data_IF_536621668304
#
_entry.id   IF_536621668304
#
_cell.length_a   1.000
_cell.length_b   1.000
_cell.length_c   1.000
_cell.angle_alpha   90.00
_cell.angle_beta   90.00
_cell.angle_gamma   90.00
#
_symmetry.space_group_name_H-M   'P 1'
#
loop_
_entity.id
_entity.type
_entity.pdbx_description
1 polymer ?
#
# COMPACT_ATOMS: atom_id res chain seq x y z
N UNK A 1 -0.39 39.56 -17.01
CA UNK A 1 -0.41 39.67 -15.70
C UNK A 1 -2.23 38.87 -15.86
N UNK A 2 -2.09 37.32 -15.90
CA UNK A 2 -3.62 37.10 -15.43
C UNK A 2 -3.83 37.15 -13.87
N UNK A 3 -4.69 37.93 -13.88
CA UNK A 3 -5.29 38.29 -12.26
C UNK A 3 -6.52 36.85 -11.60
N UNK A 4 -5.82 36.39 -10.50
CA UNK A 4 -6.37 35.44 -9.58
C UNK A 4 -8.11 35.79 -10.10
N UNK A 5 -9.40 34.87 -10.52
CA UNK A 5 -10.43 34.72 -9.96
C UNK A 5 -10.77 34.06 -8.49
N UNK A 6 -10.20 33.94 -7.58
CA UNK A 6 -10.56 33.69 -6.12
C UNK A 6 -11.62 33.93 -5.48
N UNK A 7 -12.95 33.64 -6.39
CA UNK A 7 -14.05 34.05 -5.49
C UNK A 7 -14.31 33.67 -3.98
N UNK A 8 -14.77 34.44 -3.24
CA UNK A 8 -14.63 34.65 -1.80
C UNK A 8 -16.22 34.14 -1.36
N UNK A 9 -16.46 32.67 -1.88
CA UNK A 9 -17.60 32.25 -1.51
C UNK A 9 -17.43 32.47 0.03
N UNK A 10 -19.34 32.95 0.15
CA UNK A 10 -20.12 33.60 2.09
C UNK A 10 -19.92 32.35 2.72
N UNK A 11 -19.46 32.43 3.88
CA UNK A 11 -19.44 31.37 4.78
C UNK A 11 -21.27 30.52 4.97
N UNK A 12 -22.57 31.14 4.62
CA UNK A 12 -23.25 30.77 3.69
C UNK A 12 -23.12 29.70 2.90
N UNK A 13 -22.56 29.87 1.59
CA UNK A 13 -22.33 28.88 0.74
C UNK A 13 -21.40 27.98 1.11
N UNK A 14 -20.22 28.21 1.65
CA UNK A 14 -19.36 26.81 2.56
C UNK A 14 -19.98 26.18 3.53
N UNK A 15 -21.26 26.34 4.18
CA UNK A 15 -22.04 25.74 5.00
C UNK A 15 -22.35 24.84 4.56
N UNK A 16 -22.75 25.44 3.39
CA UNK A 16 -24.44 24.84 2.42
C UNK A 16 -23.43 23.42 1.85
N UNK A 17 -22.22 23.91 0.90
CA UNK A 17 -21.66 22.89 0.74
C UNK A 17 -20.97 21.88 1.75
N UNK A 18 -20.77 21.81 2.93
CA UNK A 18 -20.85 20.77 3.83
C UNK A 18 -21.99 20.07 4.22
N UNK A 19 -22.87 20.75 4.46
CA UNK A 19 -24.43 19.86 4.58
C UNK A 19 -24.36 19.20 3.48
N UNK A 20 -24.51 19.38 2.15
CA UNK A 20 -24.52 18.78 0.85
C UNK A 20 -24.01 17.36 0.61
N UNK A 21 -22.71 17.58 1.49
CA UNK A 21 -21.86 16.24 1.45
C UNK A 21 -21.87 15.21 1.93
N UNK A 22 -22.02 15.19 3.27
CA UNK A 22 -22.58 14.60 4.72
C UNK A 22 -24.12 14.33 4.31
N UNK A 23 -25.51 14.96 3.68
CA UNK A 23 -26.29 14.59 3.13
C UNK A 23 -26.40 13.62 2.08
N UNK A 24 -25.14 13.53 0.77
CA UNK A 24 -24.84 12.67 -0.12
C UNK A 24 -24.19 11.05 0.22
N UNK A 25 -22.88 11.06 1.94
CA UNK A 25 -23.04 10.12 2.39
C UNK A 25 -23.94 9.66 3.05
N UNK A 26 -24.76 10.20 3.59
CA UNK A 26 -26.13 9.80 4.26
C UNK A 26 -27.03 8.77 3.10
N UNK A 27 -27.30 9.45 1.93
CA UNK A 27 -28.15 8.91 0.87
C UNK A 27 -27.57 7.66 0.15
N UNK A 28 -26.36 7.28 0.64
CA UNK A 28 -25.81 5.95 -0.37
C UNK A 28 -24.32 6.12 -1.58
N UNK A 29 -24.22 7.86 -1.54
CA UNK A 29 -23.54 8.24 -2.75
C UNK A 29 -22.81 9.16 -2.65
N UNK A 30 -21.40 8.39 -2.19
CA UNK A 30 -20.20 8.11 -1.39
C UNK A 30 -19.61 8.42 -2.59
N UNK A 31 -19.47 7.70 -3.55
CA UNK A 31 -18.92 7.65 -4.73
C UNK A 31 -18.48 8.88 -5.38
N UNK A 32 -20.12 10.31 -5.23
CA UNK A 32 -20.06 11.19 -6.23
C UNK A 32 -19.49 12.40 -5.45
N UNK A 33 -18.80 12.00 -4.52
CA UNK A 33 -17.91 13.45 -3.78
C UNK A 33 -16.45 13.18 -4.18
N UNK A 34 -16.24 14.29 -4.45
CA UNK A 34 -14.89 14.30 -4.53
C UNK A 34 -13.49 14.50 -3.22
N UNK A 35 -12.42 14.36 -3.48
CA UNK A 35 -11.81 13.77 -2.34
C UNK A 35 -11.39 14.87 -1.56
N UNK A 36 -11.68 16.62 -1.62
CA UNK A 36 -12.34 17.45 -0.76
C UNK A 36 -13.25 17.07 -0.25
N UNK A 37 -14.25 16.85 -0.55
CA UNK A 37 -15.46 17.26 0.45
C UNK A 37 -15.36 15.71 1.07
N UNK A 38 -14.85 14.34 0.91
CA UNK A 38 -14.38 13.52 1.56
C UNK A 38 -13.79 13.60 2.71
N UNK A 39 -12.52 14.46 2.53
CA UNK A 39 -11.70 14.96 3.98
C UNK A 39 -12.61 16.07 4.35
N UNK A 40 -13.53 16.64 3.86
CA UNK A 40 -14.14 17.76 5.07
C UNK A 40 -15.23 16.81 5.80
N UNK A 41 -15.81 15.86 5.38
CA UNK A 41 -16.52 14.87 5.82
C UNK A 41 -16.36 14.33 6.73
N UNK A 42 -14.86 13.38 7.24
CA UNK A 42 -13.74 13.28 7.61
C UNK A 42 -13.34 14.01 8.84
N UNK A 43 -13.11 15.17 8.46
CA UNK A 43 -12.30 16.61 9.43
C UNK A 43 -13.62 17.13 10.48
N UNK A 44 -14.83 16.81 9.82
CA UNK A 44 -16.19 17.14 10.57
C UNK A 44 -16.21 18.83 10.84
N UNK A 45 -15.17 19.26 11.42
CA UNK A 45 -15.28 20.92 11.39
C UNK A 45 -14.02 21.87 10.89
N UNK A 46 -13.81 22.86 10.89
CA UNK A 46 -13.02 23.93 10.13
C UNK A 46 -12.27 24.61 11.88
N UNK A 47 -11.90 25.49 11.49
CA UNK A 47 -11.46 26.36 13.00
C UNK A 47 -11.42 27.38 13.17
N UNK A 48 -10.98 28.85 13.74
CA UNK A 48 -11.49 29.88 14.34
C UNK A 48 -10.96 30.31 12.23
N UNK A 49 -12.29 31.17 11.37
CA UNK A 49 -11.80 31.87 10.31
C UNK A 49 -11.67 31.18 9.21
N UNK A 50 -11.83 29.45 9.51
CA UNK A 50 -11.46 28.65 7.96
C UNK A 50 -12.36 27.61 7.93
N UNK A 51 -13.09 27.75 7.08
CA UNK A 51 -14.31 26.15 6.73
C UNK A 51 -13.43 25.07 6.75
N UNK A 52 -14.48 23.99 7.22
CA UNK A 52 -13.67 22.67 6.90
C UNK A 52 -13.25 21.88 5.20
N UNK A 53 -13.80 22.65 4.71
CA UNK A 53 -13.61 22.81 3.49
C UNK A 53 -12.47 23.11 2.58
N UNK A 54 -12.03 24.37 3.15
CA UNK A 54 -10.50 25.16 2.88
C UNK A 54 -9.47 24.41 3.73
N UNK A 55 -10.22 23.59 4.58
CA UNK A 55 -8.93 22.84 5.64
C UNK A 55 -8.73 21.60 4.92
N UNK A 56 -9.64 21.07 4.16
CA UNK A 56 -9.56 19.59 3.51
C UNK A 56 -8.89 20.24 1.74
N UNK A 57 -9.20 21.19 1.44
CA UNK A 57 -8.50 21.61 0.35
C UNK A 57 -6.56 21.90 0.46
N UNK A 58 -6.47 22.48 1.38
CA UNK A 58 -4.97 23.20 1.85
C UNK A 58 -4.24 21.89 2.35
N UNK A 59 -5.29 20.90 3.05
CA UNK A 59 -4.28 19.63 3.24
C UNK A 59 -4.00 18.13 2.20
N UNK A 60 -4.92 18.53 0.92
CA UNK A 60 -4.81 17.76 -0.47
C UNK A 60 -3.66 18.59 -1.42
N UNK A 61 -3.98 19.69 -1.12
CA UNK A 61 -2.65 21.02 -1.79
C UNK A 61 -1.33 20.82 -1.12
N UNK A 62 -1.22 20.51 0.36
CA UNK A 62 0.28 20.26 1.12
C UNK A 62 0.29 19.00 0.65
N UNK A 63 -0.28 17.67 0.65
CA UNK A 63 -0.12 15.91 0.72
C UNK A 63 0.35 16.06 -0.96
N UNK A 64 -0.48 16.93 -1.79
CA UNK A 64 -0.38 16.42 -3.25
C UNK A 64 -1.56 15.76 -4.03
N UNK A 65 -1.94 15.03 -2.95
CA UNK A 65 -3.27 13.96 -3.57
C UNK A 65 -3.52 12.97 -2.51
N UNK A 66 -4.81 12.69 -2.35
CA UNK A 66 -5.65 11.59 -1.40
C UNK A 66 -4.35 10.24 -1.36
N UNK A 67 -3.66 10.14 -2.53
CA UNK A 67 -3.18 8.67 -2.46
C UNK A 67 -1.12 9.39 -1.56
N UNK A 68 -0.89 10.19 -1.17
CA UNK A 68 0.16 11.17 -0.90
C UNK A 68 -0.32 11.19 0.70
N UNK A 69 -1.14 11.70 0.66
CA UNK A 69 -1.53 11.99 2.54
C UNK A 69 -1.47 10.77 3.34
N UNK A 70 -1.65 9.20 3.03
CA UNK A 70 -1.03 8.38 3.46
C UNK A 70 0.12 8.36 4.22
N UNK A 71 1.43 9.22 3.83
CA UNK A 71 2.46 8.95 3.77
C UNK A 71 2.64 9.97 4.38
N UNK A 72 1.95 10.85 4.94
CA UNK A 72 2.23 11.94 5.96
C UNK A 72 2.14 11.85 7.90
N UNK A 73 2.72 12.02 8.10
CA UNK A 73 3.36 11.63 9.67
C UNK A 73 2.25 12.47 10.05
N UNK A 74 1.80 11.76 11.31
CA UNK A 74 1.11 12.37 12.56
C UNK A 74 1.01 14.13 12.31
N UNK A 75 2.66 13.96 13.03
CA UNK A 75 3.46 15.96 13.54
C UNK A 75 2.32 16.26 11.81
N UNK A 76 3.46 16.29 10.84
CA UNK A 76 3.31 16.93 9.82
C UNK A 76 1.83 17.48 9.35
N UNK A 77 0.87 16.40 9.71
CA UNK A 77 -0.46 16.61 9.26
C UNK A 77 -1.34 17.18 10.21
N UNK A 78 -0.68 17.56 11.94
CA UNK A 78 -1.18 17.63 13.20
C UNK A 78 -0.85 19.73 12.76
N UNK A 79 0.46 19.94 11.88
CA UNK A 79 0.70 21.04 11.78
C UNK A 79 0.11 21.75 11.00
N UNK A 80 -1.00 21.26 10.06
CA UNK A 80 -2.29 21.96 9.26
C UNK A 80 -2.89 23.10 9.57
N UNK A 81 -3.19 24.05 9.50
CA UNK A 81 -4.20 25.10 10.27
C UNK A 81 -5.63 24.25 10.09
N UNK A 82 -6.18 23.97 11.44
CA UNK A 82 -7.40 23.62 11.80
C UNK A 82 -7.56 22.06 11.58
N UNK A 83 -6.66 21.40 11.31
CA UNK A 83 -6.49 19.87 11.40
C UNK A 83 -6.11 19.52 13.16
N UNK A 84 -5.16 19.72 13.57
CA UNK A 84 -4.99 19.72 14.54
C UNK A 84 -4.57 18.18 15.09
N UNK A 85 -3.96 17.89 16.36
CA UNK A 85 -3.52 16.38 16.38
C UNK A 85 -4.70 15.13 16.30
N UNK A 86 -5.80 15.41 17.08
CA UNK A 86 -7.12 14.73 17.29
C UNK A 86 -7.98 14.63 15.87
N UNK A 87 -7.72 15.41 14.93
CA UNK A 87 -8.24 15.28 13.32
C UNK A 87 -7.40 14.36 12.39
N UNK A 88 -5.60 14.70 13.06
CA UNK A 88 -5.05 13.69 11.95
C UNK A 88 -4.86 12.75 12.48
N UNK A 89 -5.32 11.93 13.94
CA UNK A 89 -4.90 10.84 14.48
C UNK A 89 -6.10 10.44 13.91
N UNK A 90 -7.61 10.84 13.60
CA UNK A 90 -8.76 9.94 13.20
C UNK A 90 -8.78 9.99 11.65
N UNK A 91 -7.71 10.80 10.74
CA UNK A 91 -7.38 10.51 9.29
C UNK A 91 -6.44 9.55 9.21
N UNK A 92 -5.44 9.33 9.91
CA UNK A 92 -4.82 8.01 9.72
C UNK A 92 -5.32 6.81 10.77
N UNK A 93 -6.21 7.15 11.73
CA UNK A 93 -7.19 5.58 11.74
C UNK A 93 -7.91 4.93 10.34
N UNK A 94 -8.39 6.16 10.17
CA UNK A 94 -9.62 5.54 9.10
C UNK A 94 -8.78 4.75 7.42
N UNK A 95 -7.26 5.63 7.35
CA UNK A 95 -6.31 5.07 6.59
C UNK A 95 -6.05 3.67 6.76
N UNK A 96 -5.57 3.44 8.26
CA UNK A 96 -4.97 2.29 8.54
C UNK A 96 -6.43 1.40 8.43
N UNK A 97 -7.67 1.78 8.99
CA UNK A 97 -8.71 0.89 8.64
C UNK A 97 -9.21 0.27 7.21
N UNK A 98 -9.49 1.24 6.33
CA UNK A 98 -9.26 1.31 5.04
C UNK A 98 -8.34 0.03 4.53
N UNK A 99 -7.06 0.28 4.61
CA UNK A 99 -5.64 -0.68 4.72
C UNK A 99 -6.32 -1.95 5.19
N UNK A 100 -6.69 -2.32 6.24
CA UNK A 100 -7.42 -3.68 7.13
C UNK A 100 -7.97 -4.22 6.28
N UNK A 101 -8.96 -3.40 5.48
CA UNK A 101 -10.06 -4.48 5.01
C UNK A 101 -9.70 -4.55 3.16
N UNK A 102 -8.72 -3.82 2.78
CA UNK A 102 -8.44 -4.04 1.55
C UNK A 102 -7.39 -5.29 1.50
N UNK A 103 -7.22 -5.38 2.83
CA UNK A 103 -6.27 -7.06 3.08
C UNK A 103 -6.90 -7.82 3.86
N UNK A 104 -7.86 -7.90 4.29
CA UNK A 104 -8.70 -8.79 4.36
C UNK A 104 -10.09 -9.09 3.39
N UNK A 105 -10.31 -8.08 2.35
CA UNK A 105 -11.04 -8.66 1.32
C UNK A 105 -10.16 -9.20 0.34
N UNK A 106 -8.53 -9.27 0.30
CA UNK A 106 -7.89 -9.77 -0.36
C UNK A 106 -7.50 -11.62 0.15
N UNK A 107 -7.97 -11.56 1.75
CA UNK A 107 -7.63 -12.72 2.00
C UNK A 107 -9.17 -13.58 1.83
N UNK A 108 -9.97 -12.72 1.93
CA UNK A 108 -11.34 -13.66 1.46
C UNK A 108 -11.55 -14.34 0.03
N UNK A 109 -10.26 -13.79 -0.74
CA UNK A 109 -9.39 -14.39 -2.12
C UNK A 109 -8.95 -15.38 -1.89
N UNK A 110 -8.93 -16.33 -0.51
CA UNK A 110 -8.68 -18.17 -1.42
C UNK A 110 -9.20 -18.60 -2.13
N UNK A 111 -8.25 -18.26 -3.14
CA UNK A 111 -8.12 -19.06 -4.41
C UNK A 111 -7.50 -17.88 -5.54
N UNK A 112 -7.32 -16.70 -5.60
CA UNK A 112 -6.59 -16.06 -6.13
C UNK A 112 -5.38 -16.53 -6.77
N UNK A 113 -5.65 -16.71 -7.94
CA UNK A 113 -5.14 -17.37 -8.94
C UNK A 113 -3.15 -16.57 -8.54
N UNK A 114 -2.10 -17.28 -8.66
CA UNK A 114 -0.99 -16.38 -8.98
C UNK A 114 -0.04 -17.33 -9.86
N UNK A 115 -1.23 -17.62 -10.62
CA UNK A 115 -0.11 -18.10 -11.96
C UNK A 115 0.22 -17.40 -12.99
N UNK A 116 0.25 -16.18 -13.10
CA UNK A 116 1.22 -15.18 -13.71
C UNK A 116 1.96 -14.09 -12.81
N UNK A 117 3.10 -13.74 -13.23
CA UNK A 117 3.73 -12.41 -12.96
C UNK A 117 2.91 -11.64 -12.62
N UNK A 118 1.55 -11.08 -13.68
CA UNK A 118 0.52 -10.29 -13.63
C UNK A 118 -0.03 -10.32 -12.46
N UNK A 119 -0.56 -11.39 -11.99
CA UNK A 119 -1.52 -11.74 -11.10
C UNK A 119 -0.42 -11.17 -10.03
N UNK A 120 0.91 -11.95 -9.77
CA UNK A 120 1.67 -11.37 -8.45
C UNK A 120 2.30 -10.04 -8.09
N UNK A 121 2.27 -9.46 -9.22
CA UNK A 121 2.50 -7.65 -9.66
C UNK A 121 1.47 -6.95 -9.19
N UNK A 122 0.13 -7.50 -10.03
CA UNK A 122 -1.24 -6.68 -9.17
C UNK A 122 -1.50 -6.69 -7.67
N UNK A 123 -1.65 -8.22 -6.94
CA UNK A 123 -1.33 -8.40 -5.97
C UNK A 123 -0.01 -7.58 -4.77
N UNK A 124 1.14 -7.11 -5.47
CA UNK A 124 2.23 -6.80 -4.64
C UNK A 124 1.91 -5.75 -4.93
N UNK A 125 1.42 -4.69 -6.34
CA UNK A 125 1.31 -3.07 -6.04
C UNK A 125 0.18 -2.81 -5.19
N UNK A 126 -0.86 -3.49 -4.66
CA UNK A 126 -2.06 -3.25 -4.02
C UNK A 126 -1.53 -3.42 -2.59
N UNK A 127 -0.57 -3.80 -2.07
CA UNK A 127 -0.47 -3.65 -1.06
C UNK A 127 1.33 -3.22 -0.56
N UNK A 128 2.37 -2.74 -1.37
CA UNK A 128 3.43 -2.86 -1.15
C UNK A 128 4.04 -1.39 -1.75
N UNK A 129 3.62 -1.06 -2.99
CA UNK A 129 3.92 0.22 -3.68
C UNK A 129 3.66 1.46 -3.38
N UNK A 130 3.23 1.61 -2.39
CA UNK A 130 3.17 2.75 -1.85
C UNK A 130 3.20 2.94 -0.36
N UNK A 131 4.25 1.83 0.51
CA UNK A 131 4.68 1.74 1.41
C UNK A 131 5.85 2.78 1.63
N UNK A 132 6.63 3.64 2.64
CA UNK A 132 7.65 4.49 2.54
C UNK A 132 9.30 3.38 3.16
N UNK A 133 8.76 2.69 3.08
CA UNK A 133 9.71 1.44 3.69
C UNK A 133 9.68 0.11 2.78
N UNK A 134 10.54 -0.76 3.36
CA UNK A 134 11.10 -2.17 2.30
C UNK A 134 10.30 -2.80 3.67
N UNK A 135 9.24 -3.46 2.29
CA UNK A 135 8.84 -5.06 3.47
C UNK A 135 9.17 -5.89 2.33
N UNK A 136 9.37 -7.27 3.21
CA UNK A 136 9.37 -8.94 2.49
C UNK A 136 8.21 -9.51 2.79
N UNK A 137 8.15 -10.13 1.74
CA UNK A 137 6.22 -10.91 2.11
C UNK A 137 7.20 -12.11 1.19
N UNK A 138 6.09 -13.30 2.22
CA UNK A 138 6.08 -14.46 1.37
C UNK A 138 4.43 -14.33 0.68
N UNK A 139 4.74 -15.35 -0.26
CA UNK A 139 3.27 -15.84 -0.80
C UNK A 139 3.59 -17.16 -0.68
N UNK A 140 2.25 -17.98 -0.06
CA UNK A 140 2.24 -19.47 0.61
C UNK A 140 1.61 -20.00 -0.42
N UNK A 141 1.61 -20.71 -1.59
CA UNK A 141 0.35 -21.31 -2.82
C UNK A 141 0.52 -22.39 -2.45
N UNK A 142 -1.24 -23.31 -2.81
CA UNK A 142 -1.83 -24.27 -3.08
C UNK A 142 -0.70 -24.72 -4.58
N UNK A 143 -1.27 -26.43 -4.89
CA UNK A 143 -0.69 -26.90 -5.88
C UNK A 143 -1.59 -26.59 -7.02
N UNK A 144 -2.60 -25.91 -7.02
CA UNK A 144 -2.79 -25.27 -8.27
C UNK A 144 -2.19 -23.23 -8.12
N UNK A 145 -1.70 -23.40 -7.89
CA UNK A 145 -0.62 -21.78 -7.52
C UNK A 145 -1.99 -20.77 -6.79
N UNK A 146 -2.60 -21.30 -6.15
CA UNK A 146 -3.87 -20.09 -5.37
C UNK A 146 -2.81 -19.66 -4.59
N UNK A 147 -3.21 -18.63 -3.76
CA UNK A 147 -3.13 -17.94 -2.64
C UNK A 147 -3.55 -18.74 -1.24
N UNK A 148 -2.61 -19.28 -0.80
CA UNK A 148 -3.13 -19.91 0.40
C UNK A 148 -3.13 -18.94 1.56
N UNK A 149 -1.43 -17.86 1.65
CA UNK A 149 -1.12 -17.25 2.72
C UNK A 149 -0.24 -16.29 2.32
N UNK A 150 -0.57 -15.01 2.49
CA UNK A 150 0.80 -14.10 2.46
C UNK A 150 0.87 -13.16 3.68
N UNK A 151 2.02 -13.19 4.36
CA UNK A 151 3.09 -12.71 5.45
C UNK A 151 4.07 -12.20 5.07
N UNK A 152 4.27 -10.75 6.05
CA UNK A 152 5.28 -9.64 5.82
C UNK A 152 6.25 -10.90 6.38
N UNK A 153 7.85 -10.92 5.97
CA UNK A 153 8.32 -11.88 6.82
C UNK A 153 9.73 -10.87 7.35
N UNK A 154 9.67 -9.56 6.77
CA UNK A 154 10.65 -8.82 7.17
C UNK A 154 10.17 -7.31 7.20
N UNK A 155 10.51 -6.45 7.92
CA UNK A 155 10.06 -4.80 7.59
C UNK A 155 11.37 -3.78 7.77
N UNK A 156 12.24 -3.44 6.67
CA UNK A 156 13.61 -2.74 6.33
C UNK A 156 13.27 -1.12 6.93
N UNK A 157 14.66 -0.63 7.69
CA UNK A 157 14.48 0.53 7.71
C UNK A 157 15.64 1.23 6.34
N UNK A 158 16.15 2.50 6.40
CA UNK A 158 16.75 2.60 4.84
C UNK A 158 18.10 2.12 4.33
N UNK A 159 18.63 0.64 5.28
CA UNK A 159 19.43 0.16 5.48
C UNK A 159 19.42 -1.45 4.79
N UNK A 160 18.43 -1.45 4.53
CA UNK A 160 17.74 -3.15 4.20
C UNK A 160 17.15 -4.23 4.96
N UNK A 161 16.60 -4.97 4.52
CA UNK A 161 16.38 -6.52 5.67
C UNK A 161 17.20 -7.26 5.67
N UNK A 162 17.89 -7.49 7.00
CA UNK A 162 18.58 -8.82 7.52
C UNK A 162 17.81 -9.97 7.03
N UNK A 163 17.30 -10.15 6.23
CA UNK A 163 16.19 -11.52 5.72
C UNK A 163 17.13 -12.79 5.36
N UNK A 164 16.65 -13.72 6.52
CA UNK A 164 17.51 -15.33 5.94
C UNK A 164 16.36 -15.83 5.39
N UNK A 165 17.22 -17.06 4.94
CA UNK A 165 16.20 -18.10 3.86
C UNK A 165 15.68 -18.70 5.31
N UNK A 166 15.63 -19.18 6.07
CA UNK A 166 14.91 -20.08 7.32
C UNK A 166 13.80 -19.17 7.76
N UNK A 167 13.73 -17.92 7.59
CA UNK A 167 12.62 -17.40 8.17
C UNK A 167 11.75 -17.17 7.30
N UNK A 168 11.91 -17.02 6.13
CA UNK A 168 11.13 -16.78 4.86
C UNK A 168 10.11 -18.23 4.86
N UNK A 169 10.59 -19.74 4.94
CA UNK A 169 10.55 -21.26 4.20
C UNK A 169 10.24 -21.74 5.80
N UNK A 170 10.33 -20.92 7.51
CA UNK A 170 9.51 -21.04 8.85
C UNK A 170 7.51 -20.89 8.30
N UNK A 171 7.90 -19.53 7.56
CA UNK A 171 6.07 -19.13 7.46
C UNK A 171 5.73 -20.21 6.27
N UNK A 172 6.21 -20.32 5.48
CA UNK A 172 6.04 -21.23 4.03
C UNK A 172 5.58 -22.30 4.35
N UNK A 173 6.19 -23.54 5.33
CA UNK A 173 6.02 -24.56 5.63
C UNK A 173 5.17 -24.53 6.50
N UNK A 174 4.96 -23.62 7.59
CA UNK A 174 3.89 -23.65 8.32
C UNK A 174 2.43 -23.11 8.25
N UNK A 175 2.44 -22.87 7.05
CA UNK A 175 1.23 -22.49 6.20
C UNK A 175 0.56 -23.25 5.05
N UNK A 176 1.74 -24.66 4.86
CA UNK A 176 1.53 -25.86 4.14
C UNK A 176 1.26 -25.64 2.47
N UNK A 177 2.85 -24.83 2.86
CA UNK A 177 2.36 -24.03 0.79
C UNK A 177 3.30 -25.42 0.36
N UNK A 178 2.41 -25.55 -1.11
CA UNK A 178 3.31 -26.39 -1.79
C UNK A 178 4.18 -25.67 -2.95
N UNK A 179 3.75 -24.63 -3.14
CA UNK A 179 4.80 -23.59 -3.66
C UNK A 179 4.69 -22.00 -3.03
N UNK A 180 6.04 -21.17 -3.76
CA UNK A 180 6.36 -20.09 -2.96
C UNK A 180 6.49 -18.97 -3.53
N UNK A 181 6.15 -17.74 -3.43
CA UNK A 181 6.58 -16.66 -4.24
C UNK A 181 6.98 -15.83 -3.06
N UNK A 182 8.03 -14.91 -2.83
CA UNK A 182 8.35 -14.44 -2.39
C UNK A 182 8.58 -13.00 -3.36
N UNK A 183 8.01 -11.82 -2.36
CA UNK A 183 7.92 -10.19 -3.28
C UNK A 183 8.49 -9.26 -2.21
N UNK A 184 9.08 -8.27 -2.49
CA UNK A 184 9.26 -6.59 -2.03
C UNK A 184 9.29 -5.65 -2.41
N UNK A 185 8.85 -4.61 -2.16
CA UNK A 185 8.84 -2.97 -2.87
C UNK A 185 10.62 -2.62 -2.68
N UNK A 186 10.45 -1.93 -3.47
CA UNK A 186 11.80 -0.81 -3.74
C UNK A 186 10.95 0.70 -3.21
N UNK A 187 11.18 1.64 -2.37
CA UNK A 187 10.93 2.54 -1.81
C UNK A 187 11.23 3.77 -2.67
N UNK A 188 12.92 3.41 -3.17
CA UNK A 188 13.59 4.34 -4.42
C UNK A 188 12.48 4.60 -5.78
N UNK A 189 12.25 3.63 -6.20
CA UNK A 189 10.86 3.87 -7.20
C UNK A 189 11.50 2.59 -8.12
N UNK A 190 13.13 2.52 -8.49
CA UNK A 190 13.48 1.49 -9.20
C UNK A 190 13.48 -0.06 -8.93
N UNK A 191 12.57 -1.16 -9.77
CA UNK A 191 12.54 -2.17 -9.33
C UNK A 191 13.54 -3.21 -9.55
N UNK A 192 14.51 -2.61 -10.60
CA UNK A 192 15.70 -3.13 -10.29
C UNK A 192 16.53 -3.75 -9.55
N UNK A 193 16.52 -5.22 -9.74
CA UNK A 193 17.19 -5.79 -8.04
C UNK A 193 18.64 -5.27 -7.66
N UNK A 194 18.74 -5.58 -6.73
CA UNK A 194 20.15 -4.67 -5.78
C UNK A 194 21.15 -6.42 -5.80
N UNK A 195 22.32 -6.07 -5.42
CA UNK A 195 23.21 -7.75 -5.68
C UNK A 195 22.76 -8.55 -3.88
N UNK A 196 22.44 -7.97 -3.08
CA UNK A 196 21.87 -8.33 -2.05
C UNK A 196 20.62 -9.53 -2.32
N UNK A 197 20.08 -8.68 -3.36
CA UNK A 197 18.78 -9.41 -3.32
C UNK A 197 18.80 -10.67 -4.03
N UNK A 198 19.64 -10.92 -5.12
CA UNK A 198 20.17 -11.26 -6.12
C UNK A 198 20.75 -12.74 -5.22
N UNK A 199 21.78 -12.18 -4.04
CA UNK A 199 22.51 -13.39 -3.04
C UNK A 199 21.55 -13.94 -2.17
N UNK A 200 20.34 -12.97 -1.65
CA UNK A 200 19.41 -13.51 -1.12
C UNK A 200 18.54 -14.46 -2.04
N UNK A 201 18.05 -14.37 -2.79
CA UNK A 201 17.25 -15.46 -3.72
C UNK A 201 18.11 -16.80 -4.25
N UNK A 202 19.37 -16.42 -4.74
CA UNK A 202 20.23 -17.94 -4.60
C UNK A 202 20.15 -18.49 -3.19
N UNK A 203 20.49 -18.02 -1.94
CA UNK A 203 20.39 -18.63 -1.20
C UNK A 203 19.20 -19.54 -0.56
N UNK A 204 17.97 -18.67 -1.28
CA UNK A 204 16.61 -18.61 -0.77
C UNK A 204 16.10 -20.20 -1.93
N UNK A 205 16.83 -19.79 -2.78
CA UNK A 205 16.50 -21.40 -4.16
C UNK A 205 17.16 -22.93 -3.78
N UNK A 206 18.24 -22.78 -2.84
CA UNK A 206 18.82 -23.82 -2.38
C UNK A 206 18.20 -24.07 -1.35
N UNK A 207 17.89 -23.48 0.27
CA UNK A 207 17.22 -24.28 0.75
C UNK A 207 15.59 -24.01 0.45
N UNK A 208 14.84 -23.71 -0.38
CA UNK A 208 13.72 -24.35 -0.93
C UNK A 208 14.31 -25.66 -1.18
N UNK A 209 15.12 -25.86 -2.32
CA UNK A 209 15.55 -27.20 -2.85
C UNK A 209 15.79 -28.32 -1.67
N UNK A 210 16.49 -28.00 -0.93
CA UNK A 210 16.83 -28.99 0.38
C UNK A 210 15.47 -29.44 1.17
N UNK A 211 14.56 -28.77 1.09
CA UNK A 211 13.34 -28.58 1.79
C UNK A 211 11.96 -29.36 0.67
N UNK A 212 11.96 -29.57 -0.14
CA UNK A 212 11.27 -29.94 -0.81
C UNK A 212 10.32 -29.21 -1.30
N UNK A 213 10.38 -27.53 -1.40
CA UNK A 213 9.22 -26.27 -1.48
C UNK A 213 9.77 -25.87 -2.35
N UNK A 214 9.66 -25.71 -3.64
CA UNK A 214 10.25 -24.81 -5.07
C UNK A 214 9.24 -23.20 -4.67
N UNK A 215 10.63 -22.50 -4.76
CA UNK A 215 10.49 -21.25 -5.01
C UNK A 215 10.38 -20.94 -6.69
N UNK A 216 8.69 -20.36 -6.86
CA UNK A 216 8.42 -20.21 -7.83
C UNK A 216 9.10 -18.73 -8.53
N UNK A 217 8.70 -17.44 -7.76
CA UNK A 217 9.40 -16.33 -7.98
C UNK A 217 10.19 -15.28 -7.15
N UNK A 218 10.76 -14.64 -7.35
CA UNK A 218 11.20 -13.61 -6.96
C UNK A 218 10.78 -12.38 -7.25
N UNK A 219 9.80 -11.54 -7.02
CA UNK A 219 9.17 -10.02 -7.57
C UNK A 219 9.36 -9.31 -6.78
N UNK A 220 10.25 -8.10 -7.28
CA UNK A 220 10.41 -6.92 -7.13
C UNK A 220 9.23 -5.72 -7.26
N UNK A 221 8.96 -5.03 -6.77
CA UNK A 221 7.79 -3.99 -7.34
C UNK A 221 7.87 -2.64 -6.64
N UNK A 222 7.74 -1.66 -7.62
CA UNK A 222 8.19 0.04 -7.54
C UNK A 222 7.13 0.50 -8.02
N UNK A 223 7.45 2.04 -8.08
CA UNK A 223 6.75 3.15 -8.40
C UNK A 223 6.88 3.00 -10.24
N UNK A 224 8.03 2.86 -10.30
CA UNK A 224 8.77 2.64 -11.68
C UNK A 224 8.23 1.70 -12.75
N UNK A 225 7.84 0.17 -12.19
CA UNK A 225 7.61 -1.03 -12.50
C UNK A 225 7.69 -2.32 -11.80
N UNK A 226 7.80 -3.56 -12.35
CA UNK A 226 7.93 -4.61 -11.59
C UNK A 226 9.24 -5.13 -12.31
N UNK A 227 9.83 -6.49 -11.59
CA UNK A 227 10.97 -6.78 -11.93
C UNK A 227 10.64 -8.71 -11.46
N UNK A 228 10.72 -9.61 -12.20
CA UNK A 228 10.85 -10.85 -11.79
C UNK A 228 12.21 -11.70 -12.03
N UNK A 229 12.73 -12.05 -10.79
CA UNK A 229 14.62 -12.66 -10.78
C UNK A 229 14.29 -14.51 -11.34
N UNK A 230 13.39 -14.44 -11.99
CA UNK A 230 12.65 -15.38 -12.80
C UNK A 230 13.29 -15.42 -14.07
N UNK A 231 11.96 -13.92 -14.47
CA UNK A 231 12.54 -13.74 -15.98
C UNK A 231 13.90 -13.62 -15.99
N UNK A 232 14.44 -13.18 -15.44
CA UNK A 232 15.83 -12.19 -15.28
C UNK A 232 16.62 -13.35 -15.54
N UNK A 233 16.51 -14.63 -15.49
CA UNK A 233 17.31 -15.73 -14.85
C UNK A 233 18.31 -16.05 -14.33
N UNK A 234 17.95 -15.31 -12.99
CA UNK A 234 18.54 -15.54 -11.60
C UNK A 234 18.22 -16.79 -10.70
N UNK A 235 16.80 -16.81 -10.78
CA UNK A 235 16.49 -18.38 -10.75
C UNK A 235 16.60 -19.51 -11.73
N UNK A 236 17.79 -20.68 -11.32
CA UNK A 236 17.38 -21.87 -11.99
C UNK A 236 16.21 -21.69 -12.51
N UNK A 237 16.37 -22.40 -13.70
CA UNK A 237 14.81 -23.25 -13.99
C UNK A 237 14.63 -24.40 -13.52
N UNK A 238 13.31 -24.70 -12.47
CA UNK A 238 13.45 -25.76 -11.97
C UNK A 238 13.18 -27.00 -13.15
N UNK A 239 13.90 -28.05 -13.22
CA UNK A 239 13.66 -29.41 -13.58
C UNK A 239 12.99 -30.01 -12.76
N UNK A 240 11.68 -29.86 -13.94
CA UNK A 240 10.04 -30.51 -13.47
C UNK A 240 10.32 -31.66 -13.60
#
# INVERSE_FOLDING_TARGET
MPQALGERMSNASRQIIKIAARERVLQGRVSTLSDAELLAVMLGTGCEGQSVMVTACALLDFAGNLVALRRLGPHLMAMQRGVGPAKAARLLAAIEIARRWSLADNSEQSGVGMQSFDNVVAWARAHLVALDHEEVWTLALDGQNHLLQARCVARGGQHGCALRARDILRVALRDGASGLVVVHNHPSGDPKPSCEDVSMTACLVEACQAVGLPLLDHVIVARGGAASLFELGVLPVSAA
#
